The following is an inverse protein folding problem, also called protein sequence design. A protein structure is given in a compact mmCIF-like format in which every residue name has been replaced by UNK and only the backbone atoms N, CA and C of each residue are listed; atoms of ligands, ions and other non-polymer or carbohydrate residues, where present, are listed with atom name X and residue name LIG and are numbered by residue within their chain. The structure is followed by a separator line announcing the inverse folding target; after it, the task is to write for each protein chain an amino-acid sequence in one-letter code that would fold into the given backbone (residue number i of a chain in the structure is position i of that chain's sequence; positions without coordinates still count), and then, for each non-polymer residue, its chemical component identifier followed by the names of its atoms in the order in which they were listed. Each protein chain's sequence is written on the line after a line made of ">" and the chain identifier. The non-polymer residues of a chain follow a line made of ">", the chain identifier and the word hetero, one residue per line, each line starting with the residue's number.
data_IF_435968203262
#
_entry.id   IF_435968203262
#
_cell.length_a   1.000
_cell.length_b   1.000
_cell.length_c   1.000
_cell.angle_alpha   90.00
_cell.angle_beta   90.00
_cell.angle_gamma   90.00
#
_symmetry.space_group_name_H-M   'P 1'
#
loop_
_entity.id
_entity.type
_entity.pdbx_description
1 polymer ?
#
# COMPACT_ATOMS: atom_id res chain seq x y z
N UNK A 1 -18.85 6.42 42.01
CA UNK A 1 -20.11 5.46 41.66
C UNK A 1 -20.67 6.33 40.23
N UNK A 2 -20.08 5.34 39.29
CA UNK A 2 -20.54 5.29 38.00
C UNK A 2 -21.23 4.41 37.42
N UNK A 3 -22.50 4.64 36.96
CA UNK A 3 -23.94 3.94 36.42
C UNK A 3 -22.80 3.37 34.76
N UNK A 4 -22.36 3.79 34.28
CA UNK A 4 -21.04 2.60 33.39
C UNK A 4 -20.95 1.70 33.30
N UNK A 5 -21.80 1.03 32.77
CA UNK A 5 -21.37 -0.41 32.83
C UNK A 5 -19.70 -0.86 32.09
N UNK A 6 -19.15 0.29 31.22
CA UNK A 6 -17.92 -0.37 30.39
C UNK A 6 -17.20 -0.01 30.95
N UNK A 7 -16.75 1.57 31.31
CA UNK A 7 -15.87 2.04 31.79
C UNK A 7 -15.43 2.31 33.91
N UNK A 8 -17.16 2.09 34.42
CA UNK A 8 -17.26 2.14 35.77
C UNK A 8 -15.91 1.08 36.41
N UNK A 9 -15.50 0.06 36.00
CA UNK A 9 -15.06 -1.28 36.64
C UNK A 9 -13.68 -0.70 36.39
N UNK A 10 -12.82 0.23 35.79
CA UNK A 10 -11.79 0.55 35.13
C UNK A 10 -12.11 2.24 35.86
N UNK A 11 -12.16 2.58 36.88
CA UNK A 11 -12.18 3.57 37.85
C UNK A 11 -12.71 5.13 36.53
N UNK A 12 -13.37 4.69 35.27
CA UNK A 12 -14.00 5.85 34.45
C UNK A 12 -13.42 6.20 33.12
N UNK A 13 -12.12 5.46 33.27
CA UNK A 13 -11.22 5.39 32.36
C UNK A 13 -11.87 5.05 30.73
N UNK A 14 -11.85 6.54 30.21
CA UNK A 14 -12.01 6.34 28.82
C UNK A 14 -11.06 5.70 27.60
N UNK A 15 -9.83 6.46 28.32
CA UNK A 15 -8.24 6.02 26.98
C UNK A 15 -8.79 7.60 26.17
N UNK A 16 -8.48 7.75 24.92
CA UNK A 16 -7.90 8.88 24.19
C UNK A 16 -8.83 9.05 23.20
N UNK A 17 -9.27 10.57 22.53
CA UNK A 17 -10.05 10.83 21.71
C UNK A 17 -9.66 11.32 20.81
N UNK A 18 -9.82 11.20 19.77
CA UNK A 18 -9.65 12.27 18.45
C UNK A 18 -10.25 13.18 18.33
N UNK A 19 -11.30 13.25 19.40
CA UNK A 19 -12.29 14.84 19.01
C UNK A 19 -13.75 14.19 18.37
N UNK A 20 -13.59 12.61 18.56
CA UNK A 20 -15.02 12.60 17.66
C UNK A 20 -15.48 11.09 18.39
N UNK A 21 -14.62 10.61 19.33
CA UNK A 21 -15.14 9.21 19.86
C UNK A 21 -16.33 8.94 20.90
N UNK A 22 -16.75 10.30 21.29
CA UNK A 22 -17.89 10.65 21.87
C UNK A 22 -18.99 11.55 21.74
N UNK A 23 -20.05 11.39 22.31
CA UNK A 23 -21.16 12.02 22.10
C UNK A 23 -20.87 14.08 21.72
N UNK A 24 -21.39 14.65 21.09
CA UNK A 24 -20.82 16.22 20.49
C UNK A 24 -21.00 16.77 21.79
N UNK A 25 -21.55 16.19 22.97
CA UNK A 25 -21.62 17.54 23.95
C UNK A 25 -20.91 17.04 24.95
N UNK A 26 -20.44 15.89 25.13
CA UNK A 26 -19.43 15.48 26.09
C UNK A 26 -17.73 15.75 25.72
N UNK A 27 -17.45 15.82 23.97
CA UNK A 27 -16.58 16.24 23.66
C UNK A 27 -16.23 17.87 23.77
N UNK A 28 -16.93 18.81 23.49
CA UNK A 28 -17.49 19.96 23.96
C UNK A 28 -16.85 20.17 25.08
N UNK A 29 -17.16 19.04 26.11
CA UNK A 29 -17.28 19.84 27.74
C UNK A 29 -15.24 19.47 27.81
N UNK A 30 -14.57 18.38 26.95
CA UNK A 30 -13.56 17.85 26.74
C UNK A 30 -12.59 18.93 26.56
N UNK A 31 -12.97 19.65 25.40
CA UNK A 31 -12.19 20.88 24.97
C UNK A 31 -12.44 21.99 25.27
N UNK A 32 -13.31 22.29 26.30
CA UNK A 32 -13.13 23.60 27.33
C UNK A 32 -12.32 23.20 28.57
N UNK A 33 -11.74 22.17 28.86
CA UNK A 33 -10.95 21.90 30.29
C UNK A 33 -9.48 21.60 30.04
N UNK A 34 -8.80 22.04 31.12
CA UNK A 34 -7.47 22.32 30.61
C UNK A 34 -7.02 20.96 31.53
N UNK A 35 -6.03 19.90 31.69
CA UNK A 35 -5.13 18.77 32.04
C UNK A 35 -5.44 19.08 33.33
N UNK A 36 -6.55 17.93 34.18
CA UNK A 36 -6.81 17.62 35.79
C UNK A 36 -7.97 18.61 35.97
N UNK A 37 -8.94 19.11 35.32
CA UNK A 37 -9.93 19.93 35.50
C UNK A 37 -11.05 18.82 35.42
N UNK A 38 -12.48 19.20 35.99
CA UNK A 38 -13.84 18.32 36.24
C UNK A 38 -14.40 19.00 35.18
N UNK A 39 -15.21 18.62 34.25
CA UNK A 39 -16.51 19.13 33.76
C UNK A 39 -17.43 19.70 34.72
N UNK A 40 -18.47 21.03 34.62
CA UNK A 40 -19.80 20.41 35.03
C UNK A 40 -20.47 19.65 34.59
N UNK A 41 -21.93 19.34 35.09
CA UNK A 41 -22.83 18.45 34.99
C UNK A 41 -22.91 18.24 33.38
N UNK A 42 -22.52 17.24 32.02
CA UNK A 42 -22.82 17.16 31.35
C UNK A 42 -23.99 15.97 30.87
N UNK A 43 -24.90 16.92 30.17
CA UNK A 43 -26.59 16.06 29.36
C UNK A 43 -25.93 15.45 28.36
N UNK A 44 -25.89 14.07 27.95
CA UNK A 44 -25.97 13.80 26.99
C UNK A 44 -27.27 12.25 26.51
N UNK A 45 -27.41 11.58 25.37
CA UNK A 45 -28.93 11.16 24.97
C UNK A 45 -29.23 9.93 26.13
N UNK A 46 -27.42 9.37 26.89
CA UNK A 46 -27.10 8.54 27.95
C UNK A 46 -27.43 8.78 29.19
N UNK A 47 -27.28 9.98 29.43
CA UNK A 47 -27.31 10.50 30.55
C UNK A 47 -26.83 11.59 31.33
N UNK A 48 -26.42 11.70 32.07
CA UNK A 48 -25.38 12.69 33.02
C UNK A 48 -24.13 12.38 33.44
N UNK A 49 -23.29 12.92 32.77
CA UNK A 49 -21.48 12.90 32.57
C UNK A 49 -21.02 13.39 33.67
N UNK A 50 -19.80 13.08 34.81
CA UNK A 50 -18.83 14.01 34.63
C UNK A 50 -17.29 13.52 34.19
N UNK A 51 -16.98 14.65 33.67
CA UNK A 51 -15.92 14.24 32.81
C UNK A 51 -14.55 15.16 33.51
N UNK A 52 -13.60 14.38 33.57
CA UNK A 52 -12.46 14.77 34.02
C UNK A 52 -11.15 14.12 32.86
N UNK A 53 -10.46 15.54 32.09
CA UNK A 53 -9.49 15.53 31.27
C UNK A 53 -7.96 15.25 32.23
N UNK A 54 -7.53 14.00 32.12
CA UNK A 54 -6.39 13.82 32.45
C UNK A 54 -5.45 14.74 31.78
N UNK A 55 -5.55 14.28 30.59
CA UNK A 55 -4.03 14.47 29.82
C UNK A 55 -4.44 14.66 28.30
N UNK A 56 -3.57 16.27 27.16
CA UNK A 56 -3.80 16.36 26.25
C UNK A 56 -2.45 15.65 25.78
N UNK A 57 -2.66 14.96 24.42
CA UNK A 57 -1.59 14.70 23.85
C UNK A 57 -1.29 15.65 22.08
N UNK A 58 -0.71 16.65 22.14
CA UNK A 58 -1.12 17.16 20.55
C UNK A 58 -0.51 16.03 19.97
N UNK A 59 -1.43 15.63 19.04
CA UNK A 59 -1.01 15.34 17.23
C UNK A 59 -0.27 16.28 16.47
N UNK A 60 1.11 16.21 16.68
CA UNK A 60 1.80 17.02 15.78
C UNK A 60 2.19 16.49 14.66
N UNK A 61 1.10 16.97 13.77
CA UNK A 61 1.09 16.76 11.70
C UNK A 61 2.42 16.69 11.37
N UNK A 62 3.07 16.05 10.78
CA UNK A 62 4.63 16.26 10.49
C UNK A 62 4.51 17.34 9.66
N UNK A 63 5.68 17.95 10.01
CA UNK A 63 5.99 19.41 9.31
C UNK A 63 6.08 19.09 7.46
N UNK A 64 5.98 19.89 6.56
CA UNK A 64 6.07 19.92 5.44
C UNK A 64 7.64 19.51 5.21
N UNK A 65 8.54 19.80 5.95
CA UNK A 65 10.09 19.79 5.32
C UNK A 65 10.27 18.09 5.93
N UNK A 66 9.62 17.31 6.75
CA UNK A 66 9.52 16.03 6.98
C UNK A 66 8.83 14.89 5.82
N UNK A 67 7.61 16.09 5.52
CA UNK A 67 6.69 14.94 4.51
C UNK A 67 7.55 15.17 2.90
N UNK A 68 7.87 16.05 2.78
CA UNK A 68 8.69 16.44 1.25
C UNK A 68 9.08 15.60 0.19
N UNK A 69 9.95 14.74 1.35
CA UNK A 69 10.54 13.66 0.49
C UNK A 69 10.07 12.45 0.11
N UNK A 70 8.49 12.11 0.92
CA UNK A 70 7.45 11.29 0.55
C UNK A 70 6.60 12.00 -0.23
N UNK A 71 6.16 13.18 -0.64
CA UNK A 71 5.54 14.31 -1.54
C UNK A 71 5.70 14.06 -2.78
N UNK A 72 7.30 13.97 -2.65
CA UNK A 72 7.75 14.15 -4.01
C UNK A 72 8.15 12.99 -4.83
N UNK A 73 8.29 11.98 -4.02
CA UNK A 73 8.27 10.70 -4.54
C UNK A 73 7.18 10.11 -4.88
N UNK A 74 6.21 10.86 -4.51
CA UNK A 74 4.70 10.00 -4.40
C UNK A 74 4.42 10.96 -6.13
N UNK A 75 4.78 12.06 -6.18
CA UNK A 75 4.22 13.12 -7.09
C UNK A 75 4.76 12.97 -8.61
N UNK A 76 5.82 12.18 -8.00
CA UNK A 76 7.09 11.25 -9.38
C UNK A 76 6.85 10.38 -10.08
N UNK A 77 6.28 9.27 -9.15
CA UNK A 77 5.39 7.90 -9.47
C UNK A 77 4.18 8.26 -10.12
N UNK A 78 3.04 9.11 -9.53
CA UNK A 78 1.69 9.58 -10.73
C UNK A 78 2.53 10.19 -11.72
N UNK A 79 3.57 10.78 -11.72
CA UNK A 79 3.51 11.72 -13.16
C UNK A 79 4.27 10.71 -14.19
N UNK A 80 5.10 9.90 -13.81
CA UNK A 80 5.42 8.57 -14.46
C UNK A 80 4.83 7.05 -14.95
N UNK A 81 3.45 7.08 -14.23
CA UNK A 81 2.66 5.89 -14.49
C UNK A 81 2.17 6.19 -15.58
N UNK A 82 1.77 7.08 -16.30
CA UNK A 82 1.11 7.14 -18.08
C UNK A 82 1.83 6.63 -19.08
N UNK A 83 3.33 6.97 -18.78
CA UNK A 83 4.45 6.90 -19.79
C UNK A 83 4.86 5.28 -19.28
N UNK A 84 4.51 4.78 -17.94
CA UNK A 84 4.64 3.34 -17.84
C UNK A 84 3.93 2.62 -18.62
N UNK A 85 2.22 3.07 -18.24
CA UNK A 85 1.61 1.77 -18.97
C UNK A 85 1.70 2.09 -20.30
N UNK A 86 2.16 3.40 -20.87
CA UNK A 86 2.04 3.69 -22.70
C UNK A 86 3.59 2.29 -22.81
N UNK A 87 4.24 2.47 -22.63
CA UNK A 87 5.66 1.67 -22.74
C UNK A 87 5.31 -0.19 -22.42
N UNK A 88 5.00 -0.34 -21.11
CA UNK A 88 4.29 -1.75 -20.84
C UNK A 88 3.66 -2.59 -21.77
N UNK A 89 2.27 -1.75 -22.45
CA UNK A 89 1.30 -2.22 -23.53
C UNK A 89 2.19 -2.23 -24.65
N UNK A 90 3.56 -1.25 -25.10
CA UNK A 90 4.24 -1.05 -26.21
C UNK A 90 5.07 -2.43 -26.31
N UNK A 91 5.39 -3.09 -24.76
CA UNK A 91 6.28 -4.18 -24.65
C UNK A 91 5.52 -5.60 -25.09
N UNK A 92 4.28 -4.97 -24.80
CA UNK A 92 3.95 -6.47 -25.12
C UNK A 92 2.96 -6.74 -26.29
N UNK A 93 2.84 -5.34 -26.96
CA UNK A 93 2.83 -5.82 -28.80
C UNK A 93 3.92 -6.00 -29.52
N UNK A 94 4.96 -5.56 -29.42
CA UNK A 94 6.40 -6.00 -29.49
C UNK A 94 6.97 -7.28 -29.55
N UNK A 95 6.44 -7.86 -28.54
CA UNK A 95 6.46 -9.67 -27.88
C UNK A 95 5.62 -10.47 -28.89
N UNK A 96 4.49 -10.27 -28.65
CA UNK A 96 3.09 -10.82 -29.33
C UNK A 96 3.35 -11.74 -30.32
N UNK A 97 3.76 -11.60 -31.16
CA UNK A 97 4.48 -11.98 -32.73
C UNK A 97 6.10 -11.84 -33.12
N UNK A 98 6.51 -11.30 -32.44
CA UNK A 98 8.02 -11.83 -32.39
C UNK A 98 8.79 -12.96 -31.92
N UNK A 99 9.90 -13.58 -33.09
CA UNK A 99 10.27 -14.94 -32.74
C UNK A 99 11.29 -14.57 -31.66
N UNK A 100 11.85 -13.42 -30.83
CA UNK A 100 12.55 -13.32 -29.78
C UNK A 100 12.08 -11.95 -29.41
N UNK A 101 13.36 -11.62 -27.90
CA UNK A 101 12.75 -10.30 -27.62
C UNK A 101 14.15 -9.25 -28.11
N UNK A 102 14.56 -9.22 -29.05
CA UNK A 102 15.41 -8.55 -29.65
C UNK A 102 14.84 -6.71 -29.98
N UNK A 103 13.94 -7.00 -30.69
CA UNK A 103 13.42 -6.40 -31.00
C UNK A 103 12.30 -4.92 -30.35
N UNK A 104 12.05 -5.84 -29.33
CA UNK A 104 10.99 -5.08 -28.08
C UNK A 104 12.72 -4.18 -27.37
N UNK A 105 13.40 -5.05 -26.83
CA UNK A 105 15.08 -4.81 -26.24
C UNK A 105 15.16 -3.29 -26.54
N UNK A 106 15.88 -3.40 -28.29
CA UNK A 106 16.13 -2.20 -29.19
C UNK A 106 15.16 -0.66 -29.33
N UNK A 107 14.16 -1.14 -29.39
CA UNK A 107 12.92 -0.26 -29.63
C UNK A 107 12.38 0.25 -28.17
N UNK A 108 12.35 -0.07 -27.01
CA UNK A 108 12.11 0.54 -25.62
C UNK A 108 13.68 0.38 -24.89
N UNK A 109 14.67 0.50 -25.65
CA UNK A 109 16.17 0.91 -25.39
C UNK A 109 16.55 -0.48 -23.84
N UNK A 110 15.32 -1.31 -23.75
CA UNK A 110 16.04 -2.27 -22.74
C UNK A 110 16.90 -3.42 -22.84
N UNK A 111 17.51 -4.03 -21.45
CA UNK A 111 18.86 -5.22 -21.79
C UNK A 111 18.31 -6.06 -21.09
N UNK A 112 18.17 -7.35 -22.38
CA UNK A 112 17.45 -8.70 -22.15
C UNK A 112 18.50 -9.01 -21.11
N UNK A 113 18.30 -10.11 -20.29
CA UNK A 113 19.04 -10.56 -18.78
C UNK A 113 18.81 -11.77 -19.47
N UNK A 114 19.89 -12.63 -19.04
CA UNK A 114 19.90 -14.45 -18.78
C UNK A 114 19.50 -14.75 -17.25
N UNK A 115 18.66 -15.32 -17.26
CA UNK A 115 17.79 -15.92 -15.94
C UNK A 115 19.08 -17.39 -15.39
N UNK A 116 19.57 -17.40 -14.22
CA UNK A 116 20.17 -18.46 -13.68
C UNK A 116 18.99 -20.03 -13.65
N UNK A 117 19.81 -20.59 -14.04
CA UNK A 117 18.41 -21.70 -14.37
C UNK A 117 17.30 -22.12 -13.03
N UNK A 118 15.95 -22.33 -13.17
CA UNK A 118 15.09 -22.40 -12.84
C UNK A 118 14.15 -23.60 -12.39
N UNK A 119 13.45 -24.39 -11.85
CA UNK A 119 12.56 -26.00 -11.81
C UNK A 119 11.50 -24.56 -11.94
N UNK A 120 10.36 -26.13 -12.16
CA UNK A 120 8.65 -25.90 -12.02
C UNK A 120 8.51 -25.41 -10.38
N UNK A 121 9.38 -25.83 -9.52
CA UNK A 121 9.37 -25.28 -7.87
C UNK A 121 9.87 -23.88 -7.81
N UNK A 122 10.47 -23.25 -8.85
CA UNK A 122 10.91 -21.90 -8.83
C UNK A 122 12.31 -21.92 -8.86
N UNK A 123 13.03 -20.50 -8.86
CA UNK A 123 14.28 -19.91 -8.19
C UNK A 123 14.22 -19.24 -7.17
N UNK A 124 15.25 -18.58 -7.20
CA UNK A 124 15.42 -17.40 -6.17
C UNK A 124 14.77 -15.88 -6.90
N UNK A 125 15.04 -15.05 -6.09
CA UNK A 125 14.43 -13.52 -6.48
C UNK A 125 12.68 -13.72 -7.12
N UNK A 126 13.05 -12.96 -8.63
CA UNK A 126 11.68 -13.04 -8.82
C UNK A 126 11.36 -14.11 -9.85
N UNK A 127 12.40 -15.26 -9.84
CA UNK A 127 12.19 -16.63 -10.45
C UNK A 127 11.30 -16.87 -9.37
N UNK A 128 11.03 -17.01 -7.94
CA UNK A 128 10.25 -17.52 -7.56
C UNK A 128 8.62 -17.16 -7.28
N UNK A 129 8.49 -16.08 -8.26
CA UNK A 129 6.94 -15.54 -8.17
C UNK A 129 6.10 -16.65 -9.42
N UNK A 130 4.68 -17.03 -8.35
CA UNK A 130 4.34 -17.77 -9.12
C UNK A 130 3.81 -17.71 -10.41
N UNK A 131 3.65 -16.39 -11.23
CA UNK A 131 3.50 -15.68 -11.97
C UNK A 131 4.20 -16.12 -13.21
N UNK A 132 5.62 -15.83 -13.02
CA UNK A 132 6.95 -15.92 -13.93
C UNK A 132 6.92 -17.68 -14.08
N UNK A 133 6.95 -18.60 -12.90
CA UNK A 133 6.91 -19.62 -13.20
C UNK A 133 5.88 -19.91 -13.75
N UNK A 134 4.41 -19.84 -13.67
CA UNK A 134 3.69 -20.60 -15.00
C UNK A 134 4.22 -19.91 -16.26
N UNK A 135 4.16 -18.65 -16.81
CA UNK A 135 4.47 -18.50 -17.84
C UNK A 135 5.94 -18.66 -18.59
N UNK A 136 7.00 -19.16 -17.86
CA UNK A 136 8.38 -19.80 -18.31
C UNK A 136 7.77 -21.53 -18.51
N UNK A 137 7.02 -21.85 -17.59
CA UNK A 137 6.46 -23.37 -17.86
C UNK A 137 5.42 -23.65 -18.43
N UNK A 138 5.21 -22.84 -19.24
CA UNK A 138 3.60 -22.88 -20.26
C UNK A 138 4.01 -23.52 -21.18
N UNK A 139 2.74 -24.18 -22.24
CA UNK A 139 3.20 -24.65 -23.02
C UNK A 139 3.68 -23.82 -24.32
N UNK A 140 3.06 -22.53 -24.41
CA UNK A 140 3.45 -21.89 -25.38
C UNK A 140 5.08 -21.23 -25.43
N UNK A 141 5.68 -21.02 -24.21
CA UNK A 141 6.83 -20.47 -23.99
C UNK A 141 7.68 -21.92 -23.78
N UNK A 142 7.77 -22.84 -23.19
CA UNK A 142 8.49 -24.18 -23.05
C UNK A 142 8.60 -24.89 -24.06
N UNK A 143 7.55 -25.27 -24.81
CA UNK A 143 7.18 -26.29 -26.09
C UNK A 143 7.37 -25.76 -27.59
N UNK A 144 6.29 -24.76 -27.48
CA UNK A 144 6.38 -24.04 -28.72
C UNK A 144 7.57 -22.58 -29.40
N UNK A 145 8.06 -22.43 -28.00
CA UNK A 145 9.31 -21.38 -27.73
C UNK A 145 9.10 -19.98 -28.23
N UNK A 146 7.98 -19.61 -27.73
CA UNK A 146 7.17 -18.16 -27.86
C UNK A 146 7.61 -17.15 -26.85
N UNK A 147 7.53 -15.82 -26.97
CA UNK A 147 7.53 -14.90 -26.13
C UNK A 147 6.75 -15.45 -24.97
N UNK A 148 6.30 -14.96 -23.78
CA UNK A 148 5.28 -15.03 -22.90
C UNK A 148 4.49 -14.06 -22.99
N UNK A 149 3.15 -14.04 -22.50
CA UNK A 149 2.88 -12.59 -22.53
C UNK A 149 3.12 -11.84 -21.30
N UNK A 150 2.83 -10.59 -21.07
CA UNK A 150 2.88 -9.43 -20.13
C UNK A 150 3.09 -10.15 -18.39
N UNK A 151 3.89 -10.39 -18.00
CA UNK A 151 4.10 -10.70 -16.54
C UNK A 151 3.70 -9.89 -15.44
N UNK A 152 2.68 -9.12 -15.15
CA UNK A 152 3.21 -7.81 -13.78
C UNK A 152 3.33 -8.07 -12.23
N UNK A 153 4.47 -7.97 -12.48
CA UNK A 153 4.82 -8.47 -11.14
C UNK A 153 4.81 -7.36 -10.22
N UNK A 154 4.58 -6.05 -10.09
CA UNK A 154 3.82 -5.26 -9.31
C UNK A 154 3.18 -3.82 -9.97
N UNK A 155 2.65 -3.12 -8.99
CA UNK A 155 2.58 -1.77 -10.23
C UNK A 155 3.42 -1.06 -11.04
N UNK A 156 4.45 -1.36 -10.23
CA UNK A 156 6.00 -0.50 -11.27
C UNK A 156 7.15 -1.63 -11.86
N UNK A 157 6.44 -2.50 -12.05
CA UNK A 157 7.48 -3.74 -12.65
C UNK A 157 6.49 -4.34 -13.72
N UNK A 158 6.98 -4.79 -14.52
CA UNK A 158 6.23 -5.96 -15.83
C UNK A 158 7.54 -6.52 -16.46
N UNK A 159 7.65 -7.51 -16.74
CA UNK A 159 8.09 -8.53 -17.83
C UNK A 159 7.58 -9.35 -18.91
N UNK A 160 8.38 -9.40 -19.89
CA UNK A 160 8.22 -10.59 -20.98
C UNK A 160 9.55 -11.71 -20.69
N UNK A 161 9.05 -12.86 -20.36
CA UNK A 161 10.72 -13.61 -20.78
C UNK A 161 10.52 -14.92 -21.81
N UNK A 162 11.52 -15.46 -22.49
CA UNK A 162 11.70 -16.25 -23.36
C UNK A 162 11.99 -17.49 -22.99
N UNK A 163 12.52 -18.74 -23.17
CA UNK A 163 12.94 -19.91 -22.61
C UNK A 163 14.17 -19.91 -23.92
N UNK A 164 15.22 -20.24 -23.40
CA UNK A 164 16.57 -20.07 -23.90
C UNK A 164 16.99 -21.50 -24.64
N UNK A 165 17.11 -22.26 -23.10
CA UNK A 165 17.09 -23.66 -22.88
C UNK A 165 16.28 -24.21 -22.66
N UNK A 166 16.59 -25.71 -22.25
CA UNK A 166 15.48 -26.70 -21.12
C UNK A 166 15.97 -27.79 -21.44
#
# INVERSE_FOLDING_TARGET
>A
NSEDAGSAANGGDLGFSAGDAFPPEFEAALKSLKPGEVSPPVRTGSGWHLVKLLEVREQTAPSFAEMRASIEAELQRRAAEPAFVERSDRLADLTFNSDDLSEAARELGLEPKLSPEFGRRGGEGIFADARVIAAAFSEDVLANGQNSERIELDDEHVMVLRVKEH
#
